data_IF_243896428754
#
_entry.id   IF_243896428754
#
_cell.length_a   1.000
_cell.length_b   1.000
_cell.length_c   1.000
_cell.angle_alpha   90.00
_cell.angle_beta   90.00
_cell.angle_gamma   90.00
#
_symmetry.space_group_name_H-M   'P 1'
#
loop_
_entity.id
_entity.type
_entity.pdbx_description
1 polymer ?
#
# COMPACT_ATOMS: atom_id res chain seq x y z
N UNK A 1 4.99 -0.75 34.73
CA UNK A 1 4.99 -0.37 33.34
C UNK A 1 5.96 -0.55 32.90
N UNK A 2 6.50 -1.50 32.18
CA UNK A 2 7.63 -1.55 31.08
C UNK A 2 7.57 -0.04 30.23
N UNK A 3 8.39 0.78 30.23
CA UNK A 3 8.84 0.61 29.18
C UNK A 3 9.46 0.35 27.81
N UNK A 4 8.81 -0.51 26.75
CA UNK A 4 9.42 -1.49 25.98
C UNK A 4 9.83 -0.37 24.84
N UNK A 5 10.88 -0.14 24.58
CA UNK A 5 11.47 0.76 23.81
C UNK A 5 10.95 0.39 22.22
N UNK A 6 10.84 1.38 21.47
CA UNK A 6 9.96 1.78 20.59
C UNK A 6 10.29 0.08 19.59
N UNK A 7 11.67 0.04 19.16
CA UNK A 7 12.46 -1.14 18.46
C UNK A 7 12.03 -2.50 18.79
N UNK A 8 11.43 -2.51 20.03
CA UNK A 8 10.93 -4.12 20.35
C UNK A 8 9.46 -4.68 19.84
N UNK A 9 8.74 -3.78 19.29
CA UNK A 9 7.26 -3.73 19.10
C UNK A 9 7.78 -4.99 17.52
N UNK A 10 8.62 -4.49 16.57
CA UNK A 10 9.12 -5.19 15.48
C UNK A 10 10.71 -5.86 15.91
N UNK A 11 10.89 -6.20 17.03
CA UNK A 11 11.63 -7.30 17.37
C UNK A 11 12.15 -8.77 17.46
N UNK A 12 10.93 -9.09 17.19
CA UNK A 12 10.18 -10.34 16.90
C UNK A 12 10.37 -11.15 15.89
N UNK A 13 9.53 -12.16 15.26
CA UNK A 13 9.50 -12.41 13.73
C UNK A 13 8.24 -11.60 12.94
N UNK A 14 9.14 -10.85 11.86
CA UNK A 14 8.42 -10.35 11.22
C UNK A 14 7.94 -10.43 9.66
N UNK A 15 6.58 -9.99 10.06
CA UNK A 15 5.93 -10.21 8.36
C UNK A 15 5.92 -9.41 7.15
N UNK A 16 6.17 -9.29 6.14
CA UNK A 16 6.37 -8.28 5.15
C UNK A 16 5.61 -8.75 4.21
N UNK A 17 4.55 -7.78 4.08
CA UNK A 17 3.41 -8.10 2.94
C UNK A 17 3.48 -7.43 1.82
N UNK A 18 3.33 -7.74 0.44
CA UNK A 18 2.83 -7.65 -0.86
C UNK A 18 1.68 -7.94 -1.55
N UNK A 19 0.57 -6.82 -2.12
CA UNK A 19 -0.08 -7.73 -3.18
C UNK A 19 0.25 -7.06 -4.28
N UNK A 20 0.00 -7.67 -5.58
CA UNK A 20 -0.15 -7.53 -6.99
C UNK A 20 -1.28 -6.60 -7.17
N UNK A 21 -1.75 -5.52 -8.06
CA UNK A 21 -2.97 -5.14 -8.39
C UNK A 21 -3.18 -3.57 -7.78
N UNK A 22 -4.38 -3.46 -7.71
CA UNK A 22 -4.84 -1.91 -7.30
C UNK A 22 -3.83 -1.79 -6.03
N UNK A 23 -2.94 -1.92 -4.96
CA UNK A 23 -2.16 -1.71 -4.23
C UNK A 23 -1.03 -1.48 -4.38
N UNK A 24 -0.58 -1.99 -5.78
CA UNK A 24 1.02 -1.91 -6.17
C UNK A 24 1.44 -1.41 -7.63
N UNK A 25 1.05 0.19 -7.32
CA UNK A 25 1.95 0.76 -8.78
C UNK A 25 2.92 0.53 -9.00
N UNK A 26 3.39 0.41 -10.56
CA UNK A 26 4.35 -0.19 -11.09
C UNK A 26 5.24 -1.21 -10.49
N UNK A 27 4.72 -2.23 -10.08
CA UNK A 27 5.05 -3.70 -9.43
C UNK A 27 6.09 -3.17 -8.00
N UNK A 28 6.12 -1.91 -7.51
CA UNK A 28 7.00 -1.73 -6.63
C UNK A 28 6.97 -2.56 -5.12
N UNK A 29 5.93 -2.73 -4.67
CA UNK A 29 5.87 -3.14 -3.30
C UNK A 29 6.14 -4.95 -3.52
N UNK A 30 5.27 -5.62 -4.41
CA UNK A 30 5.73 -7.04 -5.27
C UNK A 30 7.51 -6.91 -5.47
N UNK A 31 7.72 -6.22 -6.36
CA UNK A 31 9.29 -5.95 -6.35
C UNK A 31 10.20 -6.31 -5.48
N UNK A 32 9.99 -5.03 -4.34
CA UNK A 32 10.40 -4.89 -3.32
C UNK A 32 11.00 -6.74 -2.74
N UNK A 33 9.19 -7.20 -2.19
CA UNK A 33 9.40 -8.34 -1.88
C UNK A 33 9.56 -9.37 -2.41
N UNK A 34 9.82 -9.68 -3.60
CA UNK A 34 10.17 -10.54 -3.88
C UNK A 34 11.59 -10.21 -4.66
N UNK A 35 12.52 -9.49 -4.61
CA UNK A 35 14.20 -9.11 -4.14
C UNK A 35 14.58 -9.76 -3.11
N UNK A 36 13.68 -9.25 -1.79
CA UNK A 36 13.77 -9.92 -0.65
C UNK A 36 14.21 -11.14 -0.25
N UNK A 37 12.66 -11.65 -0.90
CA UNK A 37 12.46 -13.36 -1.20
C UNK A 37 14.06 -13.99 -1.55
N UNK A 38 14.45 -13.50 -2.83
CA UNK A 38 15.81 -14.25 -3.55
C UNK A 38 17.25 -13.65 -2.64
N UNK A 39 17.45 -12.49 -2.42
CA UNK A 39 18.56 -11.87 -1.84
C UNK A 39 18.38 -12.80 0.02
N UNK A 40 17.55 -13.41 0.84
CA UNK A 40 17.44 -13.74 1.77
C UNK A 40 17.47 -15.37 1.89
N UNK A 41 17.51 -15.70 0.45
CA UNK A 41 17.09 -17.28 0.06
C UNK A 41 15.92 -18.24 0.90
N UNK A 42 14.84 -17.53 0.85
CA UNK A 42 13.32 -17.75 1.71
C UNK A 42 12.99 -18.45 1.07
N UNK A 43 12.30 -20.06 1.56
CA UNK A 43 11.95 -21.00 1.04
C UNK A 43 10.02 -21.00 1.21
N UNK A 44 9.09 -21.29 0.60
CA UNK A 44 7.74 -21.33 0.61
C UNK A 44 7.36 -22.21 1.76
N UNK A 45 6.88 -21.52 2.85
CA UNK A 45 6.57 -22.15 4.00
C UNK A 45 5.01 -22.79 3.83
N UNK A 46 3.93 -21.74 3.28
CA UNK A 46 2.56 -21.88 3.17
C UNK A 46 2.34 -21.20 1.60
N UNK A 47 1.04 -21.70 1.16
CA UNK A 47 0.78 -21.08 -0.23
C UNK A 47 -0.86 -21.43 -0.52
N UNK A 48 -1.78 -20.41 -0.30
CA UNK A 48 -3.54 -20.95 -0.38
C UNK A 48 -3.83 -21.44 -1.75
N UNK A 49 -5.07 -22.07 -1.01
CA UNK A 49 -5.66 -22.59 -2.47
C UNK A 49 -6.41 -21.77 -3.16
N UNK A 50 -5.69 -21.67 -4.66
CA UNK A 50 -5.83 -20.68 -5.67
C UNK A 50 -7.49 -21.04 -6.09
N UNK A 51 -8.25 -21.68 -6.17
CA UNK A 51 -9.36 -21.93 -6.60
C UNK A 51 -10.61 -21.70 -5.13
N UNK A 52 -10.39 -20.84 -4.30
CA UNK A 52 -11.55 -20.56 -3.43
C UNK A 52 -10.82 -18.66 -3.41
N UNK A 53 -9.71 -18.19 -3.78
CA UNK A 53 -10.10 -16.95 -3.79
C UNK A 53 -9.48 -15.69 -5.21
N UNK A 54 -9.27 -16.52 -6.17
CA UNK A 54 -8.99 -15.69 -7.28
C UNK A 54 -9.97 -16.35 -8.31
N UNK A 55 -10.31 -15.49 -9.31
CA UNK A 55 -11.22 -15.38 -10.38
C UNK A 55 -10.31 -15.66 -11.44
N UNK A 56 -10.32 -16.98 -12.20
CA UNK A 56 -8.99 -17.01 -13.50
C UNK A 56 -9.23 -16.48 -14.41
N UNK A 57 -10.87 -15.98 -14.72
CA UNK A 57 -10.55 -14.91 -16.26
C UNK A 57 -9.83 -13.39 -15.65
N UNK A 58 -10.07 -13.16 -14.88
CA UNK A 58 -9.08 -11.88 -13.98
C UNK A 58 -7.77 -12.23 -14.12
N UNK A 59 -7.32 -13.07 -13.18
CA UNK A 59 -5.87 -13.74 -12.82
C UNK A 59 -5.62 -15.12 -13.41
N UNK A 60 -5.47 -14.80 -14.84
CA UNK A 60 -5.04 -16.07 -16.09
C UNK A 60 -3.56 -16.99 -15.21
N UNK A 61 -3.84 -17.70 -15.15
CA UNK A 61 -2.54 -18.90 -15.21
C UNK A 61 -2.02 -18.66 -16.28
N UNK A 62 -0.58 -18.64 -16.12
CA UNK A 62 0.58 -18.46 -17.40
C UNK A 62 1.08 -20.10 -17.68
N UNK A 63 1.51 -20.19 -18.88
CA UNK A 63 2.18 -21.10 -18.94
C UNK A 63 3.57 -20.69 -19.47
N UNK A 64 4.68 -20.63 -18.64
CA UNK A 64 5.89 -20.86 -18.94
C UNK A 64 6.80 -22.23 -19.60
N UNK A 65 7.84 -21.99 -19.70
CA UNK A 65 9.34 -22.95 -20.35
C UNK A 65 10.26 -22.85 -19.07
N UNK A 66 10.48 -23.91 -18.72
CA UNK A 66 11.73 -23.92 -17.17
C UNK A 66 12.62 -23.51 -18.29
N UNK A 67 13.94 -23.88 -17.50
CA UNK A 67 15.51 -23.67 -18.63
C UNK A 67 16.02 -25.27 -19.22
N UNK A 68 15.56 -26.36 -18.87
CA UNK A 68 15.29 -27.73 -19.36
C UNK A 68 14.38 -27.55 -21.11
N UNK A 69 13.39 -26.24 -21.60
CA UNK A 69 12.25 -26.12 -21.95
C UNK A 69 10.85 -27.01 -21.43
N UNK A 70 10.92 -27.26 -20.41
CA UNK A 70 9.52 -28.24 -19.96
C UNK A 70 8.61 -27.19 -19.58
N UNK A 71 7.55 -27.45 -20.59
CA UNK A 71 6.10 -26.34 -19.80
C UNK A 71 5.63 -26.42 -18.38
N UNK A 72 5.50 -25.62 -18.19
CA UNK A 72 5.15 -25.19 -16.39
C UNK A 72 3.53 -24.64 -16.50
N UNK A 73 3.14 -24.64 -15.74
CA UNK A 73 1.77 -23.70 -15.40
C UNK A 73 2.00 -23.19 -14.31
N UNK A 74 1.54 -21.69 -14.21
CA UNK A 74 1.56 -20.87 -12.88
C UNK A 74 0.22 -20.48 -12.62
N UNK A 75 -0.29 -20.62 -11.81
CA UNK A 75 -1.38 -20.56 -10.92
C UNK A 75 -0.99 -19.14 -10.46
N UNK A 76 -2.47 -18.12 -10.27
CA UNK A 76 -2.22 -17.28 -9.50
C UNK A 76 -2.30 -17.84 -7.71
N UNK A 77 -1.27 -17.17 -7.32
CA UNK A 77 -1.34 -17.29 -5.64
C UNK A 77 -0.80 -16.50 -4.47
N UNK A 78 -0.94 -16.90 -3.45
CA UNK A 78 -0.29 -15.70 -2.00
C UNK A 78 0.37 -16.84 -1.28
N UNK A 79 1.88 -16.42 -1.56
CA UNK A 79 2.58 -17.59 -0.86
C UNK A 79 3.28 -17.22 0.35
N UNK A 80 3.43 -17.22 2.08
CA UNK A 80 4.24 -17.05 2.64
C UNK A 80 5.14 -17.70 2.99
N UNK A 81 6.61 -17.37 2.72
CA UNK A 81 8.07 -17.63 2.74
C UNK A 81 8.36 -17.08 4.20
N UNK A 82 9.86 -17.87 4.28
CA UNK A 82 10.93 -17.60 5.44
C UNK A 82 11.95 -18.56 5.46
N UNK A 83 13.10 -18.34 6.58
CA UNK A 83 14.08 -18.86 6.93
C UNK A 83 14.11 -19.89 6.66
N UNK A 84 15.11 -21.06 6.08
CA UNK A 84 15.00 -22.22 6.92
C UNK A 84 15.52 -23.23 7.97
N UNK A 85 15.85 -22.30 8.75
CA UNK A 85 16.60 -22.15 9.75
C UNK A 85 16.39 -20.76 10.80
N UNK A 86 14.74 -20.81 11.31
CA UNK A 86 14.32 -19.88 11.42
C UNK A 86 15.02 -19.44 13.33
N UNK A 87 15.32 -18.24 13.82
CA UNK A 87 15.96 -18.00 15.06
C UNK A 87 14.92 -18.86 16.36
N UNK A 88 14.93 -19.30 17.03
CA UNK A 88 14.87 -19.41 18.76
C UNK A 88 14.08 -18.31 18.72
N UNK A 89 12.79 -18.62 18.78
CA UNK A 89 12.23 -17.14 19.49
C UNK A 89 12.72 -16.75 21.27
N UNK A 90 12.35 -15.21 21.12
CA UNK A 90 12.82 -14.76 22.11
C UNK A 90 12.39 -14.89 23.56
N UNK A 91 12.55 -15.76 23.92
CA UNK A 91 11.88 -16.23 25.38
C UNK A 91 12.51 -15.49 26.66
N UNK A 92 12.11 -14.32 27.13
CA UNK A 92 12.50 -14.23 28.27
C UNK A 92 13.78 -13.58 28.66
N UNK A 93 13.75 -12.14 28.57
CA UNK A 93 14.92 -11.49 29.63
C UNK A 93 16.04 -12.06 30.26
N UNK A 94 17.41 -11.66 29.39
CA UNK A 94 18.29 -11.30 30.15
C UNK A 94 18.04 -9.55 29.99
N UNK A 95 18.29 -8.79 31.25
CA UNK A 95 18.43 -7.65 30.65
C UNK A 95 19.78 -7.04 30.63
N UNK A 96 20.89 -8.09 30.40
CA UNK A 96 22.28 -8.18 30.72
C UNK A 96 22.90 -8.36 28.94
N UNK A 97 22.13 -8.46 27.88
CA UNK A 97 21.63 -8.84 26.97
C UNK A 97 22.06 -8.12 26.22
N UNK A 98 23.44 -7.26 26.01
CA UNK A 98 23.93 -6.39 25.39
C UNK A 98 24.06 -6.78 24.36
N UNK A 99 23.12 -5.97 23.43
CA UNK A 99 23.66 -5.52 22.03
C UNK A 99 23.98 -7.15 21.16
N UNK A 100 22.85 -7.95 21.03
CA UNK A 100 22.90 -9.22 19.96
C UNK A 100 22.10 -8.72 18.84
N UNK A 101 22.88 -7.76 18.09
CA UNK A 101 22.92 -6.99 16.60
C UNK A 101 23.38 -8.60 16.28
N UNK A 102 22.40 -9.52 15.81
CA UNK A 102 23.00 -10.25 14.74
C UNK A 102 23.57 -9.97 13.91
N UNK A 103 24.02 -9.95 12.40
CA UNK A 103 25.04 -9.04 11.96
C UNK A 103 24.06 -9.79 10.21
N UNK A 104 22.90 -10.25 10.65
CA UNK A 104 22.07 -10.96 9.53
C UNK A 104 20.94 -11.28 10.90
N UNK A 105 19.98 -10.00 10.49
CA UNK A 105 18.27 -10.41 11.35
C UNK A 105 17.28 -11.36 10.80
N UNK A 106 18.31 -11.81 9.05
CA UNK A 106 16.85 -12.62 8.23
C UNK A 106 16.08 -14.09 8.85
N UNK A 107 16.80 -14.71 10.37
CA UNK A 107 16.25 -15.44 10.45
C UNK A 107 14.78 -14.86 10.90
N UNK A 108 14.66 -13.65 11.19
CA UNK A 108 13.07 -13.25 11.72
C UNK A 108 12.50 -12.62 10.62
N UNK A 109 12.66 -12.79 9.18
CA UNK A 109 12.05 -11.56 8.20
C UNK A 109 11.60 -13.10 7.53
N UNK A 110 9.78 -13.09 7.70
CA UNK A 110 8.76 -13.37 6.68
C UNK A 110 8.29 -12.49 5.82
N UNK A 111 8.43 -13.34 4.67
CA UNK A 111 7.43 -12.39 3.44
C UNK A 111 6.54 -13.35 2.96
N UNK A 112 5.02 -12.44 2.62
CA UNK A 112 3.84 -12.72 1.84
C UNK A 112 3.81 -12.14 0.81
N UNK A 113 4.14 -12.85 -0.13
CA UNK A 113 3.90 -12.09 -1.90
C UNK A 113 2.89 -12.98 -2.60
N UNK A 114 2.26 -12.35 -3.55
CA UNK A 114 1.37 -12.74 -4.24
C UNK A 114 -0.10 -11.74 -5.26
N UNK A 115 -0.80 -12.26 -5.61
CA UNK A 115 -1.94 -11.59 -7.05
C UNK A 115 -3.19 -11.25 -5.48
N UNK A 116 -3.71 -10.12 -5.47
CA UNK A 116 -4.74 -9.64 -4.68
C UNK A 116 -6.14 -10.61 -4.56
N UNK A 117 -6.67 -11.27 -3.82
CA UNK A 117 -7.88 -12.12 -3.92
C UNK A 117 -8.80 -11.58 -4.65
N UNK A 118 -9.87 -12.29 -5.88
CA UNK A 118 -10.69 -11.47 -6.14
C UNK A 118 -12.13 -11.54 -5.50
N UNK A 119 -12.11 -12.34 -4.34
CA UNK A 119 -13.31 -13.48 -3.81
C UNK A 119 -13.07 -13.36 -1.92
N UNK A 120 -14.15 -13.64 -1.21
CA UNK A 120 -13.65 -14.19 -0.07
C UNK A 120 -12.39 -14.09 0.80
N UNK A 121 -12.81 -12.08 0.76
CA UNK A 121 -11.33 -11.93 1.45
C UNK A 121 -11.13 -12.01 3.16
N UNK A 122 -12.24 -12.24 3.87
CA UNK A 122 -12.31 -12.50 5.23
C UNK A 122 -11.71 -14.14 5.70
N UNK A 123 -11.91 -14.61 4.24
CA UNK A 123 -11.79 -16.18 4.97
C UNK A 123 -10.18 -16.48 4.46
N UNK A 124 -10.23 -15.66 3.60
CA UNK A 124 -8.19 -15.29 3.08
C UNK A 124 -7.34 -14.90 3.84
N UNK A 125 -7.56 -13.33 4.70
CA UNK A 125 -7.14 -12.98 5.77
C UNK A 125 -6.84 -14.37 6.66
N UNK A 126 -8.15 -14.59 7.30
CA UNK A 126 -7.96 -15.34 8.25
C UNK A 126 -6.82 -16.69 8.58
N UNK A 127 -7.22 -17.55 7.18
CA UNK A 127 -6.39 -18.67 6.44
C UNK A 127 -4.57 -17.73 6.60
N UNK A 128 -4.57 -16.87 6.32
CA UNK A 128 -3.09 -16.23 5.94
C UNK A 128 -2.75 -16.03 7.67
N UNK A 129 -3.46 -15.32 8.68
CA UNK A 129 -2.83 -14.90 9.62
C UNK A 129 -3.16 -16.39 10.54
N UNK A 130 -3.89 -17.38 10.11
CA UNK A 130 -3.45 -18.44 11.11
C UNK A 130 -2.63 -19.03 10.83
N UNK A 131 -1.79 -19.13 9.58
CA UNK A 131 -0.33 -19.77 8.91
C UNK A 131 1.00 -18.57 9.60
N UNK A 132 0.69 -17.13 9.64
CA UNK A 132 1.19 -16.17 10.13
C UNK A 132 1.94 -16.62 11.78
N UNK A 133 0.30 -17.23 12.47
CA UNK A 133 0.38 -17.67 13.77
C UNK A 133 1.19 -18.89 13.99
N UNK A 134 1.46 -19.80 13.14
CA UNK A 134 1.86 -21.14 13.41
C UNK A 134 3.38 -21.02 13.08
N UNK A 135 3.88 -19.58 12.72
CA UNK A 135 5.27 -19.20 12.35
C UNK A 135 5.56 -18.07 13.21
N UNK A 136 4.68 -17.99 14.75
CA UNK A 136 4.97 -17.17 15.89
C UNK A 136 5.55 -15.92 15.05
N UNK A 137 4.63 -15.27 14.19
CA UNK A 137 4.69 -13.92 13.80
C UNK A 137 4.32 -12.92 14.45
N UNK A 138 4.88 -11.86 14.77
CA UNK A 138 4.65 -10.98 16.30
C UNK A 138 4.50 -9.62 15.65
N UNK A 139 4.18 -9.55 14.41
CA UNK A 139 4.35 -7.97 13.65
C UNK A 139 4.13 -8.33 12.64
N UNK A 140 3.17 -7.39 11.73
CA UNK A 140 3.36 -7.03 9.98
C UNK A 140 3.32 -5.83 9.94
N UNK A 141 4.40 -6.00 8.55
CA UNK A 141 4.49 -4.69 7.73
C UNK A 141 3.44 -5.12 6.12
N UNK A 142 2.92 -4.09 5.95
CA UNK A 142 1.85 -3.84 4.23
C UNK A 142 3.05 -2.89 3.89
N UNK A 143 3.18 -3.34 2.72
CA UNK A 143 4.02 -2.51 1.80
C UNK A 143 2.41 -2.26 0.58
N UNK A 144 2.57 -1.23 0.11
CA UNK A 144 1.78 -0.63 -1.22
C UNK A 144 2.78 0.08 -1.96
N UNK A 145 2.32 0.83 -3.31
CA UNK A 145 2.37 1.77 -3.79
C UNK A 145 1.49 2.30 -4.56
N UNK A 146 1.03 3.57 -4.57
CA UNK A 146 -0.18 4.41 -5.60
C UNK A 146 0.53 5.33 -5.81
N UNK A 147 -0.51 5.71 -7.59
CA UNK A 147 0.06 6.51 -8.87
C UNK A 147 -0.49 7.60 -7.87
N UNK A 148 0.70 9.02 -7.93
CA UNK A 148 0.75 10.36 -7.53
C UNK A 148 1.17 11.44 -8.37
N UNK A 149 0.66 12.67 -8.26
CA UNK A 149 1.39 13.80 -9.00
C UNK A 149 2.55 13.87 -8.03
N UNK A 150 3.87 13.32 -8.26
CA UNK A 150 5.02 13.38 -8.01
C UNK A 150 6.17 13.62 -9.38
N UNK A 151 7.17 14.07 -9.10
CA UNK A 151 8.02 14.44 -10.30
C UNK A 151 9.42 13.39 -10.01
N UNK A 152 9.45 12.39 -10.87
CA UNK A 152 10.26 11.13 -11.06
C UNK A 152 12.00 11.65 -10.62
N UNK A 153 11.81 13.30 -11.00
CA UNK A 153 13.27 13.50 -10.53
C UNK A 153 13.75 14.12 -9.20
N UNK A 154 12.46 13.63 -7.89
CA UNK A 154 13.09 13.63 -6.98
C UNK A 154 12.87 12.19 -6.15
N UNK A 155 12.81 12.35 -5.12
CA UNK A 155 13.23 11.47 -4.33
C UNK A 155 11.43 10.97 -4.15
N UNK A 156 11.40 9.35 -3.39
CA UNK A 156 10.19 9.02 -3.93
C UNK A 156 9.29 9.30 -2.69
N UNK A 157 8.68 10.01 -2.65
CA UNK A 157 7.55 10.24 -1.21
C UNK A 157 7.33 8.52 -0.81
N UNK A 158 7.84 8.17 0.35
CA UNK A 158 6.89 7.70 1.11
C UNK A 158 6.26 7.68 2.35
N UNK A 159 5.27 7.08 2.62
CA UNK A 159 3.95 7.56 3.80
C UNK A 159 4.04 6.44 4.69
N UNK A 160 4.13 6.41 5.81
CA UNK A 160 4.14 5.18 6.68
C UNK A 160 2.89 5.42 8.09
N UNK A 161 2.28 4.90 8.38
CA UNK A 161 1.34 4.63 9.48
C UNK A 161 0.80 3.80 9.74
N UNK A 162 0.05 3.70 11.26
CA UNK A 162 -0.27 2.18 11.76
C UNK A 162 -1.55 2.50 12.62
N UNK A 163 -2.43 2.03 12.37
CA UNK A 163 -3.64 1.32 13.78
C UNK A 163 -3.58 1.46 14.71
N UNK A 164 -2.42 0.58 15.48
CA UNK A 164 -2.01 0.33 16.65
C UNK A 164 -1.34 1.63 17.17
N UNK A 165 -1.50 1.74 18.03
CA UNK A 165 -1.22 2.94 19.15
C UNK A 165 0.10 2.37 19.86
N UNK A 166 0.47 1.62 19.79
CA UNK A 166 2.41 1.23 20.74
C UNK A 166 2.97 1.31 19.21
N UNK A 167 2.58 0.93 18.12
CA UNK A 167 3.61 0.98 17.03
C UNK A 167 3.26 2.95 16.96
N UNK A 168 2.61 3.34 17.08
CA UNK A 168 2.86 4.79 16.87
C UNK A 168 3.56 5.41 17.62
N UNK A 169 3.52 5.07 18.49
CA UNK A 169 4.04 6.16 20.03
C UNK A 169 5.83 5.47 19.68
N UNK A 170 6.24 4.00 19.65
CA UNK A 170 7.39 3.48 18.83
C UNK A 170 7.72 4.03 18.03
N UNK A 171 7.23 4.33 17.05
CA UNK A 171 8.13 5.03 15.57
C UNK A 171 8.10 5.99 15.23
N UNK A 172 6.94 7.13 16.22
CA UNK A 172 6.43 8.44 15.91
C UNK A 172 6.11 8.23 14.20
N UNK A 173 5.21 7.51 14.33
CA UNK A 173 4.07 7.42 12.83
C UNK A 173 2.27 7.81 13.46
N UNK A 174 1.91 8.44 12.19
CA UNK A 174 0.71 8.80 12.34
C UNK A 174 -1.08 7.57 12.02
N UNK A 175 -1.89 7.71 12.47
CA UNK A 175 -2.91 7.14 12.03
C UNK A 175 -3.24 7.14 10.56
N UNK A 176 -3.57 6.86 10.10
CA UNK A 176 -4.01 6.99 8.24
C UNK A 176 -6.04 7.99 8.60
N UNK A 177 -5.47 9.23 7.95
CA UNK A 177 -6.88 9.75 7.62
C UNK A 177 -7.64 9.46 5.98
N UNK A 178 -7.13 8.26 5.57
CA UNK A 178 -7.83 8.20 4.30
C UNK A 178 -9.07 7.45 5.03
N UNK A 179 -10.14 7.93 3.90
CA UNK A 179 -12.02 7.94 3.88
C UNK A 179 -12.41 7.40 2.26
N UNK A 180 -12.30 5.91 2.53
CA UNK A 180 -12.54 5.25 0.80
C UNK A 180 -12.67 3.91 0.52
N UNK A 181 -12.50 3.86 -0.53
CA UNK A 181 -12.25 1.91 -1.02
C UNK A 181 -11.01 1.79 -0.99
N UNK A 182 -10.86 0.18 -0.20
CA UNK A 182 -9.27 -0.08 0.00
C UNK A 182 -9.23 -1.13 -0.60
N UNK A 183 -7.81 -1.70 -0.47
CA UNK A 183 -7.18 -3.12 -0.95
C UNK A 183 -7.17 -4.29 -0.14
N UNK A 184 -7.05 -5.34 -0.62
CA UNK A 184 -6.81 -6.32 0.90
C UNK A 184 -6.11 -5.94 1.71
N UNK A 185 -4.79 -5.31 1.64
CA UNK A 185 -3.74 -5.04 3.08
C UNK A 185 -4.95 -4.31 3.94
N UNK A 186 -5.84 -3.32 3.89
CA UNK A 186 -6.22 -2.82 5.15
C UNK A 186 -6.98 -3.89 5.81
N UNK A 187 -8.06 -5.06 4.96
CA UNK A 187 -8.49 -5.76 5.62
C UNK A 187 -7.78 -7.04 6.31
N UNK A 188 -6.58 -7.50 5.85
CA UNK A 188 -5.29 -8.00 6.67
C UNK A 188 -5.12 -7.41 7.53
N UNK A 189 -5.15 -6.27 7.57
CA UNK A 189 -4.47 -5.31 8.96
C UNK A 189 -5.79 -5.36 9.78
N UNK A 190 -6.97 -4.80 9.58
CA UNK A 190 -8.14 -4.85 10.03
C UNK A 190 -7.93 -6.86 11.24
N UNK A 191 -8.12 -7.22 10.10
CA UNK A 191 -8.23 -8.75 11.17
C UNK A 191 -6.65 -9.26 11.62
N UNK A 192 -6.06 -8.76 11.31
CA UNK A 192 -4.44 -8.91 12.31
C UNK A 192 -4.45 -8.09 13.59
N UNK A 193 -5.07 -6.78 13.86
CA UNK A 193 -5.04 -6.22 14.98
C UNK A 193 -6.35 -6.62 15.96
N UNK A 194 -7.56 -7.28 14.98
CA UNK A 194 -8.58 -8.07 16.10
C UNK A 194 -7.73 -9.40 16.81
N UNK A 195 -6.66 -9.69 16.23
CA UNK A 195 -5.50 -10.54 17.00
C UNK A 195 -4.83 -10.05 17.87
N UNK A 196 -4.62 -9.14 18.38
CA UNK A 196 -3.83 -8.23 18.99
C UNK A 196 -2.20 -8.36 18.08
N UNK A 197 -2.10 -8.27 16.55
CA UNK A 197 -0.83 -8.69 16.00
C UNK A 197 -0.72 -7.14 15.46
N UNK A 198 0.31 -6.43 16.27
CA UNK A 198 0.80 -4.60 15.58
C UNK A 198 0.93 -4.82 13.95
N UNK A 199 0.23 -3.70 13.51
CA UNK A 199 0.25 -3.72 12.10
C UNK A 199 1.08 -1.91 11.71
N UNK A 200 2.10 -2.01 10.68
CA UNK A 200 2.25 -0.92 9.90
C UNK A 200 1.93 -1.17 8.59
N UNK A 201 1.43 0.14 7.73
CA UNK A 201 1.67 0.54 6.51
C UNK A 201 2.77 1.14 5.78
N UNK A 202 3.46 0.61 4.69
CA UNK A 202 4.32 1.76 4.03
C UNK A 202 3.67 1.95 2.55
N UNK A 203 3.46 3.18 1.99
CA UNK A 203 3.16 2.97 0.93
C UNK A 203 4.23 4.02 -0.01
N UNK A 204 4.38 3.52 -1.11
CA UNK A 204 5.57 4.66 -2.36
C UNK A 204 4.34 5.23 -2.91
N UNK A 205 4.64 6.58 -3.23
CA UNK A 205 4.48 7.74 -4.60
C UNK A 205 4.86 7.35 -5.70
N UNK A 206 4.27 6.64 -6.60
CA UNK A 206 4.90 6.43 -8.19
C UNK A 206 4.26 7.38 -9.15
N UNK A 207 5.23 8.09 -10.19
CA UNK A 207 4.74 9.28 -10.24
C UNK A 207 3.94 8.37 -11.52
N UNK A 208 2.41 8.99 -11.61
CA UNK A 208 1.24 8.79 -12.58
C UNK A 208 1.32 8.71 -13.85
N UNK A 209 2.56 9.11 -14.66
CA UNK A 209 3.04 9.26 -15.84
C UNK A 209 3.60 8.19 -16.35
N UNK A 210 4.61 7.82 -15.61
CA UNK A 210 5.56 6.78 -16.04
C UNK A 210 4.71 5.33 -15.72
N UNK A 211 4.45 4.86 -17.04
CA UNK A 211 3.93 3.32 -17.66
C UNK A 211 4.68 2.66 -17.70
N UNK A 212 6.60 2.41 -17.23
CA UNK A 212 6.82 1.38 -17.37
C UNK A 212 7.24 0.72 -16.08
N UNK A 213 6.19 -0.48 -15.72
CA UNK A 213 6.40 -1.30 -15.06
C UNK A 213 7.43 -2.82 -15.28
N UNK A 214 8.54 -2.69 -14.04
CA UNK A 214 8.15 -1.97 -12.93
C UNK A 214 9.14 -0.67 -12.61
N UNK A 215 8.86 -0.69 -11.25
CA UNK A 215 9.74 0.60 -10.95
C UNK A 215 10.63 0.78 -9.71
N UNK A 216 11.86 0.52 -10.23
CA UNK A 216 13.18 0.12 -9.75
C UNK A 216 13.52 1.49 -8.45
N UNK A 217 13.70 2.49 -9.04
CA UNK A 217 13.21 3.71 -7.74
C UNK A 217 12.05 3.66 -6.85
N UNK A 218 10.91 3.19 -6.82
CA UNK A 218 9.95 2.93 -5.84
C UNK A 218 10.05 1.89 -4.95
N UNK A 219 10.55 0.88 -5.72
CA UNK A 219 11.51 0.10 -4.98
C UNK A 219 12.33 0.09 -3.72
N UNK A 220 13.65 0.70 -4.21
CA UNK A 220 14.33 1.15 -3.59
C UNK A 220 13.97 2.25 -2.36
N UNK A 221 12.97 3.14 -2.47
CA UNK A 221 12.30 3.44 -1.85
C UNK A 221 11.58 3.12 -0.25
N UNK A 222 10.69 1.65 -1.00
CA UNK A 222 10.57 0.69 0.11
C UNK A 222 11.24 0.18 0.89
N UNK A 223 12.39 -0.18 -0.08
CA UNK A 223 13.59 -1.25 0.69
C UNK A 223 14.39 -0.19 1.74
N UNK A 224 14.89 1.19 1.65
CA UNK A 224 14.94 2.07 2.51
C UNK A 224 14.67 2.08 3.65
N UNK A 225 13.46 2.74 3.16
CA UNK A 225 12.28 2.86 4.54
C UNK A 225 11.82 1.57 5.38
N UNK A 226 11.88 0.25 5.13
CA UNK A 226 11.93 -1.16 5.56
C UNK A 226 13.29 -0.84 6.62
N UNK A 227 14.61 -0.84 5.92
CA UNK A 227 15.63 -1.01 6.68
C UNK A 227 15.68 0.27 7.31
N UNK A 228 15.19 1.35 7.75
CA UNK A 228 15.30 2.30 8.32
C UNK A 228 14.67 2.02 9.82
N UNK A 229 13.47 1.14 9.46
CA UNK A 229 12.37 0.78 10.56
C UNK A 229 12.70 -0.58 11.10
N UNK A 230 13.31 -1.32 10.75
CA UNK A 230 13.76 -2.70 11.10
C UNK A 230 15.19 -2.61 11.63
N UNK A 231 16.16 -2.49 11.15
CA UNK A 231 17.45 -2.30 11.37
C UNK A 231 18.29 -3.40 11.20
N UNK A 232 18.30 -3.72 9.66
CA UNK A 232 18.49 -4.89 8.65
C UNK A 232 19.21 -4.60 7.62
N UNK A 233 20.35 -4.73 7.62
CA UNK A 233 20.90 -4.38 6.20
C UNK A 233 20.07 -5.56 5.22
N UNK A 234 19.52 -4.73 4.17
CA UNK A 234 19.10 -5.48 2.92
C UNK A 234 20.28 -5.26 2.13
N UNK A 235 20.48 -6.45 1.28
CA UNK A 235 21.58 -6.40 0.11
C UNK A 235 20.35 -5.92 -1.77
N UNK A 236 20.78 -5.13 -1.88
CA UNK A 236 20.20 -3.71 -2.79
C UNK A 236 20.82 -4.84 -4.42
N UNK A 237 21.66 -5.44 -4.39
CA UNK A 237 22.18 -6.05 -5.82
C UNK A 237 21.70 -4.86 -6.81
N UNK A 238 21.54 -5.79 -8.20
CA UNK A 238 21.68 -4.03 -9.09
C UNK A 238 20.44 -2.90 -8.81
N UNK A 239 19.77 -3.30 -8.02
CA UNK A 239 18.84 -2.29 -8.02
C UNK A 239 18.89 -0.76 -8.60
N UNK A 240 19.63 -0.43 -7.47
CA UNK A 240 20.77 0.76 -7.75
C UNK A 240 21.02 1.42 -8.81
N UNK A 241 21.43 0.66 -10.01
CA UNK A 241 21.88 0.77 -11.23
C UNK A 241 20.13 1.04 -12.23
N UNK A 242 19.38 0.24 -11.95
CA UNK A 242 18.36 0.15 -12.56
C UNK A 242 17.95 0.87 -12.20
N UNK A 243 17.42 1.76 -11.31
CA UNK A 243 16.94 2.68 -10.84
C UNK A 243 17.72 4.07 -11.47
N UNK A 244 18.66 4.29 -11.69
CA UNK A 244 19.61 5.21 -12.15
C UNK A 244 18.92 4.83 -13.96
N UNK A 245 19.00 3.79 -14.66
CA UNK A 245 18.77 3.43 -15.95
C UNK A 245 17.38 3.73 -16.47
N UNK A 246 16.00 3.81 -14.97
CA UNK A 246 15.18 3.97 -15.21
C UNK A 246 14.38 5.23 -15.33
N UNK A 247 15.20 6.14 -14.70
CA UNK A 247 15.01 7.32 -14.42
C UNK A 247 15.82 8.02 -15.37
N UNK A 248 17.13 7.67 -15.96
CA UNK A 248 17.10 8.63 -17.25
C UNK A 248 16.78 7.95 -18.76
N UNK A 249 15.69 6.98 -18.41
CA UNK A 249 14.94 6.53 -19.42
C UNK A 249 13.71 7.51 -19.66
N UNK A 250 13.06 7.81 -18.24
CA UNK A 250 12.02 8.47 -18.27
C UNK A 250 12.70 10.06 -18.94
N UNK A 251 14.13 10.32 -18.19
CA UNK A 251 13.69 12.09 -18.81
C UNK A 251 14.04 12.09 -20.33
N UNK A 252 14.26 10.82 -20.95
CA UNK A 252 14.66 11.03 -22.29
C UNK A 252 13.21 11.42 -22.73
N UNK A 253 12.44 10.22 -22.36
CA UNK A 253 10.72 10.08 -23.26
C UNK A 253 10.20 11.67 -22.92
N UNK A 254 10.88 11.90 -21.74
CA UNK A 254 9.92 13.74 -21.08
C UNK A 254 10.86 14.93 -21.95
N UNK A 255 11.59 14.79 -22.24
CA UNK A 255 12.91 16.00 -23.03
C UNK A 255 11.32 15.77 -24.67
N UNK A 256 11.45 14.68 -25.15
CA UNK A 256 10.40 14.73 -26.55
C UNK A 256 9.47 15.23 -26.47
N UNK A 257 8.45 15.96 -25.25
CA UNK A 257 7.63 16.87 -24.86
C UNK A 257 7.40 17.93 -24.52
N UNK A 258 7.66 19.00 -24.63
CA UNK A 258 7.19 20.33 -23.97
C UNK A 258 6.19 20.63 -23.16
N UNK A 259 5.09 19.52 -23.28
CA UNK A 259 3.97 19.68 -22.63
C UNK A 259 4.12 18.98 -21.10
N UNK A 260 4.63 17.63 -21.61
CA UNK A 260 4.94 16.82 -20.38
C UNK A 260 6.50 17.61 -19.64
N UNK A 261 7.34 17.69 -20.18
CA UNK A 261 8.23 18.47 -19.52
C UNK A 261 8.07 19.78 -18.81
N UNK A 262 6.92 20.79 -19.74
CA UNK A 262 6.61 22.04 -18.45
C UNK A 262 5.65 21.19 -17.10
N UNK A 263 4.80 20.44 -17.12
CA UNK A 263 4.17 19.44 -16.31
C UNK A 263 4.85 18.86 -15.16
N UNK A 264 6.05 18.29 -15.54
CA UNK A 264 7.32 17.99 -14.25
C UNK A 264 7.56 18.97 -13.76
N UNK A 265 8.17 20.18 -14.48
CA UNK A 265 8.90 21.46 -13.89
C UNK A 265 7.39 22.19 -12.45
N UNK A 266 5.96 21.91 -12.75
CA UNK A 266 5.35 22.19 -12.20
C UNK A 266 5.31 20.78 -10.96
N UNK A 267 5.21 19.64 -10.55
CA UNK A 267 5.42 19.11 -9.61
C UNK A 267 6.52 19.31 -9.19
N UNK A 268 7.54 19.45 -9.79
CA UNK A 268 8.74 19.61 -8.97
C UNK A 268 8.57 20.96 -7.89
N UNK A 269 8.18 21.93 -9.11
CA UNK A 269 8.14 23.43 -7.88
C UNK A 269 7.31 23.15 -7.01
N UNK A 270 6.05 22.87 -6.86
CA UNK A 270 5.14 21.90 -5.99
C UNK A 270 5.87 21.11 -4.79
N UNK A 271 6.58 19.98 -5.10
CA UNK A 271 7.30 19.38 -3.92
C UNK A 271 8.33 20.38 -3.61
N UNK A 272 9.42 21.19 -4.12
CA UNK A 272 10.60 21.41 -3.85
C UNK A 272 9.94 22.28 -2.58
N UNK A 273 8.88 23.17 -2.84
CA UNK A 273 8.03 24.46 -2.24
C UNK A 273 7.57 23.73 -1.03
N UNK A 274 7.25 22.15 -0.62
CA UNK A 274 6.54 21.57 0.94
C UNK A 274 7.91 21.14 1.34
N UNK A 275 8.85 20.64 0.75
CA UNK A 275 10.47 20.49 1.15
C UNK A 275 11.13 21.18 2.02
N UNK A 276 10.88 22.51 1.37
CA UNK A 276 11.64 23.89 1.84
C UNK A 276 11.80 23.77 3.30
N UNK A 277 12.76 24.05 4.36
CA UNK A 277 13.00 24.73 5.46
C UNK A 277 11.92 25.73 5.81
N UNK A 278 11.63 26.83 5.27
CA UNK A 278 11.05 27.66 5.70
C UNK A 278 9.15 27.36 5.33
N UNK A 279 8.36 26.39 4.87
CA UNK A 279 7.84 25.38 5.32
C UNK A 279 7.12 25.03 6.25
N UNK A 280 8.16 25.12 7.38
CA UNK A 280 7.92 24.30 8.60
C UNK A 280 7.09 25.19 9.11
N UNK A 281 6.05 24.88 10.26
CA UNK A 281 4.75 25.54 11.10
C UNK A 281 5.33 27.24 11.34
N UNK A 282 6.89 27.33 12.15
CA UNK A 282 7.20 28.76 12.93
C UNK A 282 7.09 29.30 11.31
N UNK A 283 7.37 29.25 10.13
CA UNK A 283 7.41 30.77 9.17
C UNK A 283 6.08 30.76 8.54
N UNK A 284 4.99 29.93 8.48
CA UNK A 284 3.90 29.93 8.26
C UNK A 284 3.32 31.06 9.56
N UNK A 285 3.82 30.49 10.74
CA UNK A 285 3.48 31.50 12.10
C UNK A 285 3.84 32.62 11.80
N UNK A 286 5.18 33.06 10.93
CA UNK A 286 5.79 34.42 10.91
C UNK A 286 5.43 35.13 9.73
N UNK A 287 4.96 34.55 8.64
CA UNK A 287 3.92 35.13 8.14
C UNK A 287 2.30 35.46 8.58
N UNK A 288 1.85 34.74 9.53
CA UNK A 288 0.46 35.04 10.25
C UNK A 288 0.65 36.39 11.44
N UNK A 289 1.81 35.87 12.02
CA UNK A 289 2.59 37.09 12.76
C UNK A 289 2.33 38.69 11.59
N UNK A 290 3.04 38.56 10.93
CA UNK A 290 2.94 39.56 9.72
C UNK A 290 2.15 40.36 9.24
N UNK A 291 1.06 39.21 9.00
CA UNK A 291 -0.47 39.45 8.79
C UNK A 291 -1.50 40.20 10.04
N UNK A 292 -0.89 39.77 11.14
CA UNK A 292 -1.82 40.12 12.14
C UNK A 292 -1.45 41.49 12.40
N UNK A 293 0.26 42.43 12.27
CA UNK A 293 0.52 43.25 12.44
C UNK A 293 0.29 44.83 11.42
N UNK A 294 0.15 43.96 9.92
CA UNK A 294 -0.20 44.72 9.13
C UNK A 294 -1.93 45.16 9.11
N UNK A 295 -3.10 44.95 9.60
CA UNK A 295 -4.04 44.52 10.40
C UNK A 295 -4.55 45.29 11.36
N UNK A 296 -3.63 45.44 12.37
CA UNK A 296 -3.36 46.20 13.73
C UNK A 296 -3.23 47.65 13.25
N UNK A 297 -2.85 47.91 12.10
CA UNK A 297 -2.42 49.56 11.62
C UNK A 297 -3.83 50.00 10.80
N UNK A 298 -4.97 49.51 10.94
CA UNK A 298 -5.99 50.31 10.20
C UNK A 298 -7.26 50.13 11.58
N UNK A 299 -7.17 50.91 12.55
CA UNK A 299 -7.92 51.29 13.19
C UNK A 299 -7.53 52.85 14.13
N UNK A 300 -8.27 53.69 13.28
CA UNK A 300 -8.05 54.99 13.53
C UNK A 300 -9.12 55.28 14.72
N UNK A 301 -9.57 55.89 15.43
CA UNK A 301 -9.49 56.53 16.27
C UNK A 301 -11.32 56.86 16.22
N UNK A 302 -12.65 56.39 16.90
CA UNK A 302 -13.93 57.01 16.64
C UNK A 302 -14.15 57.19 18.55
N UNK A 303 -14.51 58.52 18.74
CA UNK A 303 -15.02 59.13 19.67
C UNK A 303 -16.16 58.72 20.50
N UNK A 304 -16.43 59.05 21.87
CA UNK A 304 -17.48 58.62 23.01
C UNK A 304 -18.30 59.75 22.30
N UNK A 305 -19.84 59.78 23.26
CA UNK A 305 -20.37 58.90 24.11
C UNK A 305 -21.65 58.22 24.15
N UNK A 306 -22.12 57.83 25.26
CA UNK A 306 -22.64 58.15 25.68
C UNK A 306 -23.19 57.20 26.95
N UNK A 307 -23.95 57.51 28.61
CA UNK A 307 -24.25 56.82 29.50
C UNK A 307 -25.69 56.04 29.36
N UNK A 308 -26.58 55.12 29.51
CA UNK A 308 -27.21 54.89 30.70
C UNK A 308 -27.72 53.64 30.95
N UNK A 309 -27.63 53.03 32.05
CA UNK A 309 -28.33 52.36 33.04
C UNK A 309 -28.96 50.95 32.79
N UNK A 310 -28.82 50.13 33.23
CA UNK A 310 -29.82 48.81 34.38
C UNK A 310 -30.99 47.67 33.66
N UNK A 311 -30.33 46.92 33.91
CA UNK A 311 -31.42 45.75 34.24
C UNK A 311 -32.47 45.55 35.62
N UNK A 312 -33.00 44.22 35.60
CA UNK A 312 -32.79 42.90 35.64
C UNK A 312 -33.79 41.83 35.41
N UNK A 313 -33.87 40.92 36.04
CA UNK A 313 -34.56 39.70 35.92
C UNK A 313 -34.36 38.11 35.03
N UNK A 314 -34.42 37.25 35.24
CA UNK A 314 -34.79 36.23 36.17
C UNK A 314 -36.42 35.86 35.43
N UNK A 315 -36.72 34.48 35.27
CA UNK A 315 -36.51 33.40 36.02
C UNK A 315 -36.66 32.14 35.17
N UNK A 316 -36.51 30.85 36.04
CA UNK A 316 -36.52 29.64 35.28
C UNK A 316 -37.82 28.95 35.09
N UNK A 317 -37.78 27.90 34.83
CA UNK A 317 -38.81 26.78 34.60
C UNK A 317 -38.75 25.68 33.63
N UNK A 318 -37.56 24.27 33.31
CA UNK A 318 -38.02 23.39 33.53
C UNK A 318 -38.97 22.17 32.60
N UNK A 319 -38.15 20.92 33.09
CA UNK A 319 -39.40 19.35 32.65
C UNK A 319 -39.69 19.45 31.52
N UNK A 320 -39.35 17.96 31.42
CA UNK A 320 -40.10 16.91 30.52
C UNK A 320 -39.99 16.19 29.04
N UNK A 321 -39.61 15.16 28.57
CA UNK A 321 -39.42 14.45 27.55
C UNK A 321 -41.36 14.01 27.33
N UNK A 322 -41.83 13.58 26.59
CA UNK A 322 -41.68 12.64 26.20
C UNK A 322 -41.63 12.20 24.73
N UNK A 323 -41.53 10.55 23.78
CA UNK A 323 -42.08 9.30 23.98
C UNK A 323 -42.18 9.10 22.83
N UNK A 324 -42.23 7.86 22.17
CA UNK A 324 -41.90 7.08 20.78
C UNK A 324 -43.51 7.13 20.27
N UNK A 325 -43.05 7.07 18.89
CA UNK A 325 -44.10 6.07 18.27
C UNK A 325 -43.68 5.74 16.75
N UNK A 326 -44.16 4.42 16.14
CA UNK A 326 -43.31 3.60 14.76
C UNK A 326 -44.77 4.06 14.10
N UNK A 327 -44.53 4.28 12.76
CA UNK A 327 -45.58 3.83 11.63
C UNK A 327 -44.80 3.18 10.56
N UNK A 328 -45.63 2.09 10.28
CA UNK A 328 -44.79 1.32 8.80
C UNK A 328 -45.14 1.76 7.46
N UNK A 329 -44.11 1.54 6.29
CA UNK A 329 -44.63 1.68 5.02
C UNK A 329 -44.84 0.66 4.31
N UNK A 330 -45.85 0.31 4.16
CA UNK A 330 -46.30 -1.62 3.66
C UNK A 330 -46.47 -1.26 2.21
N UNK A 331 -46.29 -1.97 1.57
CA UNK A 331 -45.85 -2.30 -0.10
C UNK A 331 -46.74 -1.62 -1.30
N UNK A 332 -46.46 -1.25 -2.41
CA UNK A 332 -46.98 -1.65 -3.68
C UNK A 332 -45.93 -1.70 -5.06
N UNK A 333 -46.58 -2.57 -6.14
CA UNK A 333 -45.54 -3.25 -6.78
C UNK A 333 -46.30 -2.95 -8.20
N UNK A 334 -45.74 -3.52 -8.94
CA UNK A 334 -46.07 -3.60 -10.52
C UNK A 334 -45.91 -2.64 -11.82
N UNK A 335 -45.90 -3.24 -13.43
CA UNK A 335 -44.84 -3.65 -13.54
C UNK A 335 -44.85 -2.84 -15.03
N UNK A 336 -44.07 -2.88 -15.99
CA UNK A 336 -43.90 -3.05 -17.84
C UNK A 336 -43.18 -3.99 -18.18
N UNK A 337 -43.56 -4.49 -20.11
CA UNK A 337 -42.93 -5.37 -20.05
C UNK A 337 -42.68 -5.49 -21.71
N UNK A 338 -41.28 -5.19 -22.64
CA UNK A 338 -41.37 -6.12 -23.89
C UNK A 338 -40.11 -6.80 -23.63
N UNK A 339 -40.21 -8.08 -23.95
CA UNK A 339 -39.91 -8.64 -25.51
C UNK A 339 -39.53 -7.63 -26.86
N UNK A 340 -38.19 -7.81 -27.30
CA UNK A 340 -37.31 -9.10 -27.39
C UNK A 340 -37.13 -9.88 -29.04
N UNK A 341 -35.91 -10.10 -29.02
CA UNK A 341 -35.76 -10.57 -30.13
C UNK A 341 -33.75 -10.78 -30.66
N UNK A 342 -33.68 -12.07 -30.64
CA UNK A 342 -32.54 -12.45 -31.74
C UNK A 342 -32.35 -12.98 -32.92
N UNK A 343 -31.73 -12.56 -33.79
CA UNK A 343 -31.20 -14.06 -34.22
C UNK A 343 -29.48 -14.45 -34.39
N UNK A 344 -29.28 -15.41 -34.36
CA UNK A 344 -27.80 -16.24 -34.14
C UNK A 344 -27.71 -15.98 -36.02
N UNK A 345 -26.47 -15.84 -36.25
CA UNK A 345 -25.78 -16.93 -37.59
C UNK A 345 -24.55 -17.31 -37.54
N UNK A 346 -24.93 -18.75 -37.93
CA UNK A 346 -24.04 -19.94 -37.99
C UNK A 346 -23.43 -20.23 -39.01
N UNK A 347 -22.41 -20.12 -39.81
CA UNK A 347 -21.64 -20.35 -40.84
C UNK A 347 -20.59 -21.30 -40.80
N UNK A 348 -20.96 -22.82 -40.67
CA UNK A 348 -20.10 -23.68 -41.31
C UNK A 348 -20.30 -24.39 -42.53
N UNK A 349 -18.93 -24.23 -43.49
CA UNK A 349 -19.45 -25.31 -44.79
C UNK A 349 -17.71 -25.38 -44.44
N UNK A 350 -17.86 -26.73 -45.05
CA UNK A 350 -16.81 -28.10 -45.33
C UNK A 350 -15.94 -27.80 -46.16
N UNK A 351 -14.80 -28.21 -46.99
CA UNK A 351 -14.00 -28.40 -47.86
C UNK A 351 -14.58 -29.10 -48.75
N UNK A 352 -14.58 -29.38 -50.46
CA UNK A 352 -13.45 -30.51 -50.73
C UNK A 352 -11.87 -30.16 -51.24
N UNK A 353 -11.61 -31.80 -51.56
CA UNK A 353 -10.03 -31.70 -51.67
C UNK A 353 -9.99 -31.92 -53.50
N UNK A 354 -9.11 -31.22 -53.60
CA UNK A 354 -8.50 -31.77 -54.45
C UNK A 354 -6.77 -32.33 -54.88
N UNK A 355 -6.58 -33.18 -54.98
CA UNK A 355 -4.63 -33.93 -54.91
C UNK A 355 -4.16 -33.39 -55.78
N UNK A 356 -2.62 -32.71 -55.85
CA UNK A 356 -1.94 -33.36 -56.92
C UNK A 356 -0.36 -33.77 -56.19
N UNK A 357 0.10 -35.23 -56.47
CA UNK A 357 1.13 -35.28 -56.19
C UNK A 357 2.60 -34.81 -57.33
N UNK A 358 3.53 -34.51 -56.91
CA UNK A 358 4.35 -35.18 -57.72
C UNK A 358 6.27 -34.35 -56.87
N UNK A 359 6.60 -35.52 -56.70
CA UNK A 359 7.61 -35.85 -56.28
C UNK A 359 8.98 -35.33 -57.56
N UNK A 360 10.27 -36.14 -57.83
CA UNK A 360 11.09 -35.92 -56.66
C UNK A 360 12.39 -35.29 -57.23
N UNK A 361 13.32 -35.17 -56.65
CA UNK A 361 14.64 -35.87 -56.66
C UNK A 361 16.20 -34.85 -56.82
N UNK A 362 17.03 -34.78 -55.91
CA UNK A 362 18.51 -34.67 -56.31
C UNK A 362 18.82 -33.15 -56.38
N UNK A 363 20.47 -32.79 -55.48
CA UNK A 363 21.13 -33.72 -54.68
C UNK A 363 21.03 -33.74 -53.78
#
# INVERSE_FOLDING_TARGET
>A
MRVTDGRDILGGRLLVVAFEGWNDAGDAATGAVRMLKDQLELEPLFDVDPELYFDFQFNRPVISADAEGRKRLTWPSATLYGPTNPAEPLSGLADDAEMRISASNNDNIYLLVGTEPSRSWKAFCAELLDAALTHDISAIICLGSMLADVPHTRPISVFTSSESAEVRQALDVERSSYEGPVGVLSALSDAAEILDIPTLSIWASVPHYVQHSPSPKAMLALIDKLEELVDVVIPRGDLMEQAEEWEQTINSLASDDEEMAAYIKQLEAARDTVEAPEASGEAIAREFERYLRTSDGRRGPVAGSDDSKKGPGTVAGDDARPGARQSDSDRTDKPEKSQGDSPSDAGEQASPDTDDENDPEKD
#
